data_IF_012713306176
#
_entry.id   IF_012713306176
#
_cell.length_a   1.000
_cell.length_b   1.000
_cell.length_c   1.000
_cell.angle_alpha   90.00
_cell.angle_beta   90.00
_cell.angle_gamma   90.00
#
_symmetry.space_group_name_H-M   'P 1'
#
loop_
_entity.id
_entity.type
_entity.pdbx_description
1 polymer ?
#
# COMPACT_ATOMS: atom_id res chain seq x y z
N UNK A 1 -0.16 -29.18 -32.56
CA UNK A 1 0.60 -28.67 -31.30
C UNK A 1 -0.23 -27.44 -30.95
N UNK A 2 -0.78 -27.09 -30.51
CA UNK A 2 -0.93 -25.42 -29.89
C UNK A 2 -0.40 -24.82 -29.04
N UNK A 3 0.30 -23.89 -29.84
CA UNK A 3 1.57 -23.34 -28.62
C UNK A 3 0.44 -21.97 -28.23
N UNK A 4 0.05 -22.52 -26.93
CA UNK A 4 -0.27 -21.46 -26.14
C UNK A 4 0.06 -20.53 -25.71
N UNK A 5 0.76 -19.31 -26.72
CA UNK A 5 1.70 -18.30 -25.84
C UNK A 5 0.31 -17.63 -25.08
N UNK A 6 1.04 -18.10 -24.00
CA UNK A 6 -0.01 -17.09 -23.02
C UNK A 6 1.00 -15.59 -23.04
N UNK A 7 -0.31 -14.79 -23.74
CA UNK A 7 -0.11 -13.37 -24.06
C UNK A 7 0.65 -12.83 -22.73
N UNK A 8 2.04 -12.35 -22.34
CA UNK A 8 1.94 -11.68 -21.70
C UNK A 8 1.84 -10.36 -21.93
N UNK A 9 1.09 -10.04 -20.18
CA UNK A 9 -0.03 -8.87 -20.17
C UNK A 9 0.76 -7.84 -20.54
N UNK A 10 0.70 -6.55 -21.66
CA UNK A 10 1.28 -5.68 -22.14
C UNK A 10 0.72 -4.36 -21.23
N UNK A 11 -0.43 -4.28 -19.86
CA UNK A 11 -0.89 -3.74 -19.84
C UNK A 11 0.24 -3.21 -18.21
N UNK A 12 -0.16 -1.70 -17.56
CA UNK A 12 0.65 -1.01 -16.23
C UNK A 12 0.51 -2.52 -15.39
N UNK A 13 1.72 -2.54 -14.65
CA UNK A 13 2.32 -3.25 -14.03
C UNK A 13 1.46 -2.75 -12.26
N UNK A 14 0.66 -3.01 -11.76
CA UNK A 14 0.27 -2.43 -10.35
C UNK A 14 0.47 -3.57 -9.05
N UNK A 15 1.48 -2.64 -7.95
CA UNK A 15 1.48 -3.74 -7.24
C UNK A 15 0.10 -2.81 -6.28
N UNK A 16 -0.12 -3.93 -5.22
CA UNK A 16 -1.43 -3.59 -4.15
C UNK A 16 -0.46 -3.72 -3.06
N UNK A 17 -0.41 -2.46 -2.41
CA UNK A 17 0.11 -2.67 -0.78
C UNK A 17 -0.35 -2.62 0.27
N UNK A 18 -1.18 -4.07 0.99
CA UNK A 18 -1.80 -4.11 1.95
C UNK A 18 -1.47 -4.88 3.02
N UNK A 19 -1.85 -4.38 4.18
CA UNK A 19 -1.24 -5.96 5.16
C UNK A 19 -2.62 -6.52 5.91
N UNK A 20 -3.05 -7.67 6.35
CA UNK A 20 -4.12 -7.84 6.62
C UNK A 20 -4.74 -9.04 5.91
N UNK A 21 -4.98 -9.87 6.08
CA UNK A 21 -5.73 -11.42 5.48
C UNK A 21 -7.54 -10.99 6.05
N UNK A 22 -7.80 -10.00 6.77
CA UNK A 22 -9.17 -9.70 7.29
C UNK A 22 -9.66 -8.88 5.18
N UNK A 23 -9.01 -8.02 4.82
CA UNK A 23 -8.85 -7.02 3.72
C UNK A 23 -8.80 -7.81 2.26
N UNK A 24 -8.09 -9.11 2.75
CA UNK A 24 -7.78 -10.14 1.21
C UNK A 24 -9.04 -10.68 0.75
N UNK A 25 -9.76 -10.96 1.90
CA UNK A 25 -11.62 -11.52 0.72
C UNK A 25 -12.27 -10.54 1.00
N UNK A 26 -12.10 -9.23 1.48
CA UNK A 26 -13.39 -8.25 1.35
C UNK A 26 -13.74 -7.23 0.77
N UNK A 27 -11.63 -6.69 0.29
CA UNK A 27 -11.72 -5.89 -0.35
C UNK A 27 -10.71 -5.95 -1.47
N UNK A 28 -9.15 -6.12 -1.15
CA UNK A 28 -8.47 -6.72 -2.05
C UNK A 28 -9.31 -7.93 -3.05
N UNK A 29 -10.22 -8.75 -2.96
CA UNK A 29 -10.19 -10.23 -3.93
C UNK A 29 -11.04 -9.44 -5.15
N UNK A 30 -12.21 -8.48 -4.50
CA UNK A 30 -13.24 -7.79 -5.65
C UNK A 30 -11.91 -6.09 -6.15
N UNK A 31 -11.00 -5.74 -5.72
CA UNK A 31 -10.55 -4.78 -6.62
C UNK A 31 -9.26 -5.80 -7.60
N UNK A 32 -9.01 -6.96 -7.11
CA UNK A 32 -8.24 -7.36 -7.88
C UNK A 32 -8.80 -8.06 -8.77
N UNK A 33 -9.94 -8.08 -8.47
CA UNK A 33 -10.96 -8.83 -10.23
C UNK A 33 -11.58 -7.92 -10.86
N UNK A 34 -11.60 -6.96 -10.57
CA UNK A 34 -11.88 -5.46 -11.14
C UNK A 34 -10.78 -5.29 -11.67
N UNK A 35 -9.67 -5.21 -11.53
CA UNK A 35 -8.65 -4.70 -12.19
C UNK A 35 -8.10 -6.00 -13.49
N UNK A 36 -8.18 -7.15 -13.02
CA UNK A 36 -7.88 -8.39 -13.85
C UNK A 36 -8.73 -8.23 -15.33
N UNK A 37 -10.23 -7.59 -14.93
CA UNK A 37 -11.34 -7.93 -15.94
C UNK A 37 -10.90 -6.73 -16.90
N UNK A 38 -10.28 -5.79 -16.55
CA UNK A 38 -9.61 -4.21 -17.05
C UNK A 38 -8.49 -4.49 -18.01
N UNK A 39 -7.79 -6.09 -17.86
CA UNK A 39 -6.56 -6.07 -18.62
C UNK A 39 -5.21 -5.58 -17.77
N UNK A 40 -5.70 -5.41 -16.27
CA UNK A 40 -4.36 -5.17 -15.80
C UNK A 40 -3.66 -5.50 -15.06
N UNK A 41 -2.27 -5.74 -14.82
CA UNK A 41 -1.43 -6.49 -14.68
C UNK A 41 -1.21 -6.26 -13.10
N UNK A 42 -2.24 -6.95 -12.12
CA UNK A 42 -1.62 -6.94 -10.92
C UNK A 42 -1.01 -8.05 -10.54
N UNK A 43 -0.30 -6.92 -9.26
CA UNK A 43 0.76 -7.89 -8.87
C UNK A 43 0.54 -7.69 -7.27
N UNK A 44 0.11 -9.02 -6.51
CA UNK A 44 -0.01 -9.49 -5.32
C UNK A 44 0.69 -9.93 -4.74
N UNK A 45 1.61 -9.99 -3.45
CA UNK A 45 2.55 -10.41 -2.52
C UNK A 45 3.22 -9.55 -2.18
N UNK A 46 4.42 -10.26 -1.16
CA UNK A 46 5.09 -9.54 -0.52
C UNK A 46 6.39 -8.81 -1.38
N UNK A 47 7.09 -8.05 -0.93
CA UNK A 47 8.18 -7.43 -1.32
C UNK A 47 9.26 -7.60 -2.61
N UNK A 48 9.22 -8.81 -3.20
CA UNK A 48 9.69 -9.12 -4.59
C UNK A 48 9.43 -8.52 -6.05
N UNK A 49 8.48 -7.88 -5.83
CA UNK A 49 7.52 -7.11 -7.28
C UNK A 49 7.31 -6.44 -7.10
N UNK A 50 7.49 -4.72 -5.96
CA UNK A 50 7.81 -3.32 -6.24
C UNK A 50 8.75 -3.32 -7.17
N UNK A 51 9.52 -4.09 -7.73
CA UNK A 51 10.52 -3.78 -8.73
C UNK A 51 10.71 -3.59 -9.89
N UNK A 52 8.91 -4.72 -10.18
CA UNK A 52 8.36 -4.88 -11.27
C UNK A 52 7.21 -3.83 -12.01
N UNK A 53 6.82 -2.76 -10.76
CA UNK A 53 5.87 -2.26 -10.67
C UNK A 53 6.00 -0.80 -11.08
N UNK A 54 4.74 -0.30 -12.27
CA UNK A 54 4.81 1.22 -12.96
C UNK A 54 3.83 2.35 -11.75
N UNK A 55 3.26 0.80 -10.99
CA UNK A 55 1.91 1.99 -9.96
C UNK A 55 2.11 0.82 -8.79
N UNK A 56 1.84 1.93 -7.36
CA UNK A 56 1.35 1.12 -6.37
C UNK A 56 0.45 1.79 -5.58
N UNK A 57 -0.81 0.74 -5.02
CA UNK A 57 -2.14 1.28 -4.76
C UNK A 57 -1.72 0.88 -3.33
N UNK A 58 -1.80 1.93 -2.65
CA UNK A 58 -0.93 1.75 -1.16
C UNK A 58 -2.47 1.96 -0.35
N UNK A 59 -2.94 0.51 0.37
CA UNK A 59 -4.40 0.40 1.09
C UNK A 59 -4.29 0.62 2.81
N UNK A 60 -4.77 2.00 3.21
CA UNK A 60 -4.48 2.21 3.97
C UNK A 60 -6.12 2.17 5.16
N UNK A 61 -6.22 1.25 5.95
CA UNK A 61 -7.46 0.98 6.38
C UNK A 61 -7.72 1.15 8.05
N UNK A 62 -8.64 1.17 9.06
CA UNK A 62 -8.34 0.93 10.51
C UNK A 62 -7.54 -0.50 10.79
N UNK A 63 -6.33 -0.40 10.83
CA UNK A 63 -5.43 -2.23 11.15
C UNK A 63 -4.94 -1.45 12.50
N UNK A 64 -5.27 -2.25 13.33
CA UNK A 64 -4.10 -2.65 14.61
C UNK A 64 -4.09 -4.41 14.91
N UNK A 65 -2.72 -4.73 14.85
CA UNK A 65 -1.46 -3.86 15.00
C UNK A 65 -1.41 -3.32 13.64
N UNK A 66 -0.76 -2.22 13.43
CA UNK A 66 0.32 -2.16 12.30
C UNK A 66 1.45 -3.18 11.92
N UNK A 67 1.78 -3.38 11.05
CA UNK A 67 3.18 -4.26 10.79
C UNK A 67 4.06 -3.54 10.67
N UNK A 68 5.33 -3.62 11.19
CA UNK A 68 6.67 -3.22 10.92
C UNK A 68 6.86 -3.64 9.25
N UNK A 69 6.87 -4.75 9.39
CA UNK A 69 7.21 -4.99 7.41
C UNK A 69 6.45 -4.69 6.64
N UNK A 70 5.20 -4.25 6.95
CA UNK A 70 4.15 -3.48 5.97
C UNK A 70 5.00 -2.22 5.85
N UNK A 71 5.36 -1.26 7.41
CA UNK A 71 5.86 -0.23 7.28
C UNK A 71 7.35 -0.19 6.68
N UNK A 72 7.92 -0.61 6.52
CA UNK A 72 9.42 -1.06 5.77
C UNK A 72 8.84 -0.67 4.12
N UNK A 73 7.99 -1.69 3.73
CA UNK A 73 7.24 -1.46 2.17
C UNK A 73 7.24 -0.01 1.73
N UNK A 74 6.20 0.78 2.71
CA UNK A 74 6.26 1.74 2.45
C UNK A 74 7.39 2.81 2.08
N UNK A 75 8.25 2.25 3.31
CA UNK A 75 9.65 3.11 3.39
C UNK A 75 10.09 2.95 1.96
N UNK A 76 10.10 1.72 0.91
CA UNK A 76 10.66 1.18 -0.53
C UNK A 76 9.80 1.98 -1.33
N UNK A 77 8.26 2.17 -1.11
CA UNK A 77 7.09 2.72 -1.78
C UNK A 77 7.92 4.23 -2.26
N UNK A 78 7.97 4.91 -1.03
CA UNK A 78 8.30 6.20 -0.85
C UNK A 78 9.91 6.44 -1.98
N UNK A 79 11.02 5.62 -1.44
CA UNK A 79 12.22 5.63 -2.18
C UNK A 79 12.07 5.51 -3.99
N UNK A 80 11.07 4.67 -4.33
CA UNK A 80 10.90 4.57 -5.55
C UNK A 80 10.23 5.71 -6.25
N UNK A 81 9.03 6.03 -5.27
CA UNK A 81 8.42 7.64 -5.57
C UNK A 81 9.16 8.52 -5.80
N UNK A 82 9.88 8.88 -5.31
CA UNK A 82 10.27 10.30 -5.04
C UNK A 82 11.55 9.92 -6.31
N UNK A 83 12.06 8.71 -6.44
CA UNK A 83 13.12 8.46 -7.82
C UNK A 83 12.39 8.49 -9.28
N UNK A 84 11.03 8.60 -9.18
CA UNK A 84 10.09 8.87 -9.99
C UNK A 84 9.99 7.44 -10.89
N UNK A 85 10.33 6.25 -10.25
CA UNK A 85 10.17 4.90 -10.64
C UNK A 85 8.70 4.42 -10.44
N UNK A 86 8.04 5.04 -9.67
CA UNK A 86 6.82 4.31 -9.27
C UNK A 86 6.04 5.46 -8.90
N UNK A 87 4.42 5.32 -9.81
CA UNK A 87 3.65 6.29 -9.27
C UNK A 87 2.84 5.51 -8.05
N UNK A 88 2.24 6.32 -6.83
CA UNK A 88 1.97 5.79 -5.78
C UNK A 88 0.52 6.41 -5.78
N UNK A 89 -0.75 5.67 -5.70
CA UNK A 89 -1.75 6.15 -5.48
C UNK A 89 -2.41 5.66 -4.13
N UNK A 90 -2.73 6.76 -3.12
CA UNK A 90 -2.85 5.89 -1.79
C UNK A 90 -4.81 5.84 -2.17
N UNK A 91 -5.39 4.65 -1.15
CA UNK A 91 -6.64 4.17 -0.67
C UNK A 91 -6.84 4.82 0.57
N UNK A 92 -7.87 4.79 0.56
CA UNK A 92 -8.02 5.28 2.37
C UNK A 92 -9.29 4.67 2.37
N UNK A 93 -9.15 3.17 2.66
CA UNK A 93 -10.64 2.02 3.00
C UNK A 93 -11.22 2.27 4.41
N UNK A 94 -12.67 3.11 4.72
CA UNK A 94 -12.95 2.61 5.57
C UNK A 94 -12.24 4.01 6.40
N UNK A 95 -11.51 4.66 6.20
CA UNK A 95 -10.43 5.79 6.93
C UNK A 95 -10.92 6.54 6.67
N UNK A 96 -10.47 7.82 7.62
CA UNK A 96 -10.66 9.22 7.39
C UNK A 96 -8.87 9.59 6.50
N UNK A 97 -8.64 10.54 5.47
CA UNK A 97 -7.27 10.82 4.98
C UNK A 97 -6.69 11.42 5.95
N UNK A 98 -7.23 12.73 6.68
CA UNK A 98 -6.25 13.07 7.79
C UNK A 98 -6.22 12.54 8.76
N UNK A 99 -7.13 11.70 8.96
CA UNK A 99 -6.36 10.80 10.21
C UNK A 99 -5.20 9.51 10.05
N UNK A 100 -4.87 9.49 8.60
CA UNK A 100 -3.45 9.25 8.13
C UNK A 100 -2.64 9.47 8.37
N UNK A 101 -3.01 11.02 7.29
CA UNK A 101 -1.97 11.92 7.31
C UNK A 101 -1.59 12.97 7.95
N UNK A 102 -2.02 13.03 9.24
CA UNK A 102 -1.36 13.29 10.49
C UNK A 102 -1.05 12.40 11.72
N UNK A 103 -1.38 11.32 11.52
CA UNK A 103 -1.43 10.53 12.17
C UNK A 103 -2.09 10.34 13.64
N UNK A 104 -2.90 10.77 13.34
CA UNK A 104 -4.20 11.19 14.33
C UNK A 104 -4.95 10.05 14.79
N UNK A 105 -6.31 9.87 15.69
CA UNK A 105 -7.13 9.04 16.29
C UNK A 105 -6.70 7.85 16.49
N UNK A 106 -6.95 6.07 16.07
CA UNK A 106 -6.62 5.01 15.63
C UNK A 106 -5.23 5.04 15.28
N UNK A 107 -5.52 5.09 13.94
CA UNK A 107 -4.57 4.97 13.23
C UNK A 107 -3.16 5.69 13.96
N UNK A 108 -3.04 7.14 14.38
CA UNK A 108 -2.21 7.36 15.04
C UNK A 108 -1.55 6.87 16.32
N UNK A 109 -2.46 6.24 17.13
CA UNK A 109 -2.55 5.26 18.58
C UNK A 109 -1.59 4.40 18.13
N UNK A 110 -1.94 3.43 17.06
CA UNK A 110 -1.73 1.90 16.55
C UNK A 110 -0.44 2.44 15.79
N UNK A 111 0.29 3.67 15.18
CA UNK A 111 1.38 3.77 15.14
C UNK A 111 2.57 4.43 16.13
N UNK A 112 1.66 5.05 16.94
CA UNK A 112 2.62 5.56 18.45
C UNK A 112 2.79 4.15 19.07
N UNK A 113 2.54 3.10 18.91
CA UNK A 113 2.71 1.93 19.85
C UNK A 113 3.83 1.06 19.33
N UNK A 114 3.45 1.45 17.74
CA UNK A 114 4.43 0.62 16.60
C UNK A 114 6.15 1.39 16.82
N UNK A 115 5.65 2.56 16.90
CA UNK A 115 6.97 3.72 17.47
C UNK A 115 7.50 2.99 18.76
N UNK A 116 7.29 2.59 19.81
CA UNK A 116 7.25 2.51 21.11
C UNK A 116 7.78 1.61 21.03
N UNK A 117 7.52 0.28 20.19
CA UNK A 117 8.34 -1.07 20.51
C UNK A 117 9.35 -1.08 19.01
N UNK A 118 9.84 -0.37 18.40
CA UNK A 118 11.27 0.01 17.66
C UNK A 118 12.17 1.36 18.56
N UNK A 119 12.09 2.12 19.56
CA UNK A 119 12.66 2.74 20.24
C UNK A 119 13.81 3.00 20.33
N UNK A 120 14.37 2.05 20.23
CA UNK A 120 15.71 1.45 20.45
C UNK A 120 16.61 1.74 18.86
N UNK A 121 15.98 1.77 17.86
CA UNK A 121 16.05 1.98 16.45
C UNK A 121 15.46 3.31 15.82
N UNK A 122 15.56 4.47 16.52
CA UNK A 122 14.93 5.73 16.34
C UNK A 122 14.86 6.40 14.66
N UNK A 123 15.63 5.66 14.03
CA UNK A 123 16.15 6.45 12.52
C UNK A 123 14.28 5.72 11.48
N UNK A 124 14.17 4.08 12.40
CA UNK A 124 13.44 3.71 11.71
C UNK A 124 11.88 4.00 11.77
N UNK A 125 11.40 4.12 13.39
CA UNK A 125 9.78 5.16 13.26
C UNK A 125 10.00 6.50 12.46
N UNK A 126 10.84 6.81 12.66
CA UNK A 126 10.97 8.40 11.38
C UNK A 126 11.14 8.16 9.93
N UNK A 127 11.10 7.38 9.49
CA UNK A 127 11.48 6.68 8.18
C UNK A 127 9.89 6.54 7.44
N UNK A 128 9.38 5.52 8.60
CA UNK A 128 7.87 5.24 8.59
C UNK A 128 6.55 6.06 8.45
N UNK A 129 7.57 7.14 9.52
CA UNK A 129 6.16 8.52 9.30
C UNK A 129 6.39 9.10 7.86
N UNK A 130 7.72 9.54 8.01
CA UNK A 130 8.42 10.13 6.70
C UNK A 130 7.11 9.21 5.37
N UNK A 131 7.51 8.32 5.17
CA UNK A 131 6.77 7.33 3.99
C UNK A 131 5.23 7.87 4.35
N UNK A 132 4.54 7.38 5.65
CA UNK A 132 2.65 7.91 5.45
C UNK A 132 3.29 9.33 4.96
N UNK A 133 3.57 10.02 5.65
CA UNK A 133 3.21 11.72 5.15
C UNK A 133 3.26 11.73 3.73
N UNK A 134 4.56 11.57 2.83
CA UNK A 134 4.66 11.62 1.74
C UNK A 134 4.27 10.70 0.81
N UNK A 135 3.46 9.65 0.91
CA UNK A 135 2.56 8.71 0.19
C UNK A 135 1.29 9.54 0.08
N UNK A 136 0.69 10.05 1.56
CA UNK A 136 -0.70 10.47 1.56
C UNK A 136 -0.45 12.09 0.78
N UNK A 137 0.31 12.68 0.39
CA UNK A 137 0.38 13.85 -0.44
C UNK A 137 0.12 13.58 -1.95
N UNK A 138 0.01 12.79 -2.04
CA UNK A 138 -0.01 11.94 -3.67
C UNK A 138 -1.85 12.04 -3.87
N UNK A 139 -2.62 12.46 -4.82
CA UNK A 139 -3.51 12.53 -5.23
C UNK A 139 -4.26 11.14 -4.93
N UNK A 140 -5.40 10.83 -4.00
CA UNK A 140 -6.31 9.42 -3.44
C UNK A 140 -7.45 9.23 -3.64
N UNK A 141 -7.90 7.98 -3.79
CA UNK A 141 -9.17 7.24 -3.33
C UNK A 141 -9.56 7.35 -1.90
N UNK A 142 -10.75 8.01 -1.34
CA UNK A 142 -11.64 7.43 -0.21
C UNK A 142 -12.51 6.57 -0.61
N UNK A 143 -12.57 5.86 -0.14
CA UNK A 143 -13.98 4.26 -0.20
C UNK A 143 -14.18 4.31 1.43
N UNK A 144 -15.50 5.30 1.12
CA UNK A 144 -16.23 5.65 2.35
C UNK A 144 -17.17 4.37 3.59
N UNK A 145 -17.65 4.58 4.62
CA UNK A 145 -17.98 3.72 5.26
C UNK A 145 -19.27 3.87 4.87
N UNK A 146 -19.94 2.60 4.54
CA UNK A 146 -22.02 2.57 4.13
C UNK A 146 -22.58 2.15 5.13
#
# INVERSE_FOLDING_TARGET
ASSDVSLIPTGPHVFINFWGKELRNVFICFLVTALKDENINVIDGPEKRIGESNIALVIFYPQSPLSYMWLDELVEIMERMNQGKLTVIPIFYKIDPPSVKRLLGEFGYNFKERRYLHRHQPERPQKWEEAIVSICQNPGLTVPIM
#
